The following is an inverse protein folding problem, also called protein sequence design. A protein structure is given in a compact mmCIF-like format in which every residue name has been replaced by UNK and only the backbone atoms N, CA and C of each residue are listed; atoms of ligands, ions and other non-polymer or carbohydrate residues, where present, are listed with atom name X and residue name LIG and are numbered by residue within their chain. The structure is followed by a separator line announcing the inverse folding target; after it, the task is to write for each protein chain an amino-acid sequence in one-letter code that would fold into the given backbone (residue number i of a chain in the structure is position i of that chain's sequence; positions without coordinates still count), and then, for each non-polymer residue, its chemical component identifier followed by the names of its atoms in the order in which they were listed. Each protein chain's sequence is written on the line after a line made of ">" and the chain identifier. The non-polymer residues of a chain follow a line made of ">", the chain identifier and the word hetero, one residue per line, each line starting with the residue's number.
data_IF_044558378536
#
_entry.id   IF_044558378536
#
_cell.length_a   1.000
_cell.length_b   1.000
_cell.length_c   1.000
_cell.angle_alpha   90.00
_cell.angle_beta   90.00
_cell.angle_gamma   90.00
#
_symmetry.space_group_name_H-M   'P 1'
#
loop_
_entity.id
_entity.type
_entity.pdbx_description
1 polymer ?
#
# COMPACT_ATOMS: atom_id res chain seq x y z
N UNK A 1 -55.02 -36.95 -44.04
CA UNK A 1 -53.70 -36.43 -43.84
C UNK A 1 -54.20 -34.50 -43.71
N UNK A 2 -54.42 -34.76 -42.49
CA UNK A 2 -54.39 -33.00 -42.22
C UNK A 2 -53.82 -31.96 -41.55
N UNK A 3 -54.11 -31.00 -42.63
CA UNK A 3 -52.80 -29.72 -42.48
C UNK A 3 -52.79 -29.48 -41.27
N UNK A 4 -53.15 -29.76 -39.69
CA UNK A 4 -53.18 -29.33 -38.38
C UNK A 4 -51.71 -29.21 -37.76
N UNK A 5 -50.96 -30.45 -38.31
CA UNK A 5 -49.53 -30.43 -37.35
C UNK A 5 -48.32 -29.40 -38.27
N UNK A 6 -48.18 -28.95 -39.32
CA UNK A 6 -47.59 -28.01 -40.06
C UNK A 6 -46.66 -26.38 -38.49
N UNK A 7 -48.00 -26.59 -38.01
CA UNK A 7 -48.31 -25.38 -37.02
C UNK A 7 -46.82 -25.24 -35.66
N UNK A 8 -46.81 -26.42 -35.34
CA UNK A 8 -46.26 -26.82 -34.07
C UNK A 8 -44.30 -26.71 -34.44
N UNK A 9 -44.02 -26.62 -35.83
CA UNK A 9 -42.88 -27.04 -35.76
C UNK A 9 -41.56 -25.36 -35.93
N UNK A 10 -42.75 -24.56 -36.48
CA UNK A 10 -42.25 -23.03 -36.83
C UNK A 10 -42.21 -22.41 -35.15
N UNK A 11 -42.73 -23.29 -34.13
CA UNK A 11 -42.75 -22.01 -33.29
C UNK A 11 -41.40 -22.40 -32.23
N UNK A 12 -40.69 -24.08 -33.01
CA UNK A 12 -39.80 -24.48 -31.87
C UNK A 12 -38.01 -23.50 -32.25
N UNK A 13 -38.49 -22.92 -33.72
CA UNK A 13 -36.99 -22.39 -34.25
C UNK A 13 -36.81 -21.14 -33.88
N UNK A 14 -37.60 -20.35 -32.71
CA UNK A 14 -37.93 -19.25 -32.38
C UNK A 14 -37.39 -19.26 -30.56
N UNK A 15 -36.00 -20.16 -30.71
CA UNK A 15 -35.72 -20.30 -29.53
C UNK A 15 -34.73 -18.34 -29.27
N UNK A 16 -35.02 -17.86 -28.54
CA UNK A 16 -34.39 -16.73 -28.68
C UNK A 16 -33.12 -16.42 -28.66
N UNK A 17 -32.74 -15.75 -29.17
CA UNK A 17 -31.10 -15.54 -28.94
C UNK A 17 -31.05 -15.12 -27.85
N UNK A 18 -31.43 -15.53 -26.92
CA UNK A 18 -30.79 -15.17 -25.35
C UNK A 18 -28.90 -14.80 -25.44
N UNK A 19 -28.77 -13.36 -26.23
CA UNK A 19 -27.09 -13.04 -26.31
C UNK A 19 -26.96 -12.41 -24.76
N UNK A 20 -27.06 -13.51 -23.57
CA UNK A 20 -27.21 -13.30 -22.61
C UNK A 20 -25.31 -14.03 -22.02
N UNK A 21 -24.53 -14.02 -22.85
CA UNK A 21 -23.09 -13.82 -22.55
C UNK A 21 -22.47 -12.78 -23.12
N UNK A 22 -22.04 -11.88 -22.17
CA UNK A 22 -21.22 -10.28 -22.21
C UNK A 22 -20.33 -10.72 -23.48
N UNK A 23 -20.06 -10.32 -24.39
CA UNK A 23 -19.24 -10.05 -25.95
C UNK A 23 -17.58 -9.73 -25.05
N UNK A 24 -16.17 -9.93 -25.99
CA UNK A 24 -15.28 -9.24 -25.28
C UNK A 24 -15.22 -8.05 -25.21
N UNK A 25 -16.27 -7.72 -26.08
CA UNK A 25 -15.96 -5.93 -26.00
C UNK A 25 -17.03 -5.27 -25.03
N UNK A 26 -17.92 -5.58 -24.22
CA UNK A 26 -18.55 -5.39 -23.12
C UNK A 26 -17.79 -5.68 -21.61
N UNK A 27 -16.69 -6.66 -21.70
CA UNK A 27 -15.67 -6.98 -20.32
C UNK A 27 -14.85 -5.80 -20.11
N UNK A 28 -14.20 -5.49 -21.74
CA UNK A 28 -13.06 -4.62 -22.12
C UNK A 28 -14.03 -2.95 -21.42
N UNK A 29 -14.87 -3.15 -21.67
CA UNK A 29 -15.77 -1.88 -21.59
C UNK A 29 -16.23 -2.15 -19.97
N UNK A 30 -16.27 -2.85 -19.47
CA UNK A 30 -16.56 -3.07 -17.73
C UNK A 30 -15.19 -2.66 -17.31
N UNK A 31 -14.17 -3.14 -17.69
CA UNK A 31 -12.69 -3.18 -17.29
C UNK A 31 -12.16 -1.92 -17.26
N UNK A 32 -12.91 -1.07 -18.48
CA UNK A 32 -12.51 0.22 -18.57
C UNK A 32 -12.99 1.40 -17.69
N UNK A 33 -14.41 0.73 -17.34
CA UNK A 33 -14.92 1.90 -16.24
C UNK A 33 -14.23 2.40 -15.25
N UNK A 34 -13.25 1.88 -14.83
CA UNK A 34 -12.25 2.27 -13.72
C UNK A 34 -11.68 3.40 -13.97
N UNK A 35 -11.02 3.66 -15.09
CA UNK A 35 -10.54 4.76 -15.53
C UNK A 35 -11.48 6.01 -15.93
N UNK A 36 -12.60 5.51 -16.13
CA UNK A 36 -13.80 6.56 -15.71
C UNK A 36 -13.84 7.21 -14.91
N UNK A 37 -14.36 6.33 -13.64
CA UNK A 37 -14.26 6.70 -12.38
C UNK A 37 -13.29 6.63 -11.56
N UNK A 38 -12.16 7.10 -12.11
CA UNK A 38 -11.20 7.82 -11.26
C UNK A 38 -11.11 9.17 -10.99
N UNK A 39 -10.95 9.40 -9.76
CA UNK A 39 -11.10 10.52 -9.17
C UNK A 39 -10.26 11.89 -9.69
N UNK A 40 -9.14 11.80 -10.81
CA UNK A 40 -8.81 12.79 -10.91
C UNK A 40 -9.45 13.08 -11.97
N UNK A 41 -10.71 12.65 -12.61
CA UNK A 41 -11.43 12.99 -13.41
C UNK A 41 -12.31 13.73 -13.07
N UNK A 42 -12.59 13.98 -11.74
CA UNK A 42 -13.32 14.84 -10.84
C UNK A 42 -12.49 16.30 -10.70
N UNK A 43 -13.04 17.47 -11.58
CA UNK A 43 -12.00 18.45 -11.49
C UNK A 43 -12.37 18.94 -10.04
N UNK A 44 -12.11 20.04 -9.47
CA UNK A 44 -11.92 20.66 -8.74
C UNK A 44 -11.92 19.90 -6.75
N UNK A 45 -11.65 18.53 -6.89
CA UNK A 45 -12.37 17.78 -5.82
C UNK A 45 -11.38 17.86 -4.77
N UNK A 46 -11.07 17.48 -3.56
CA UNK A 46 -10.26 17.69 -2.79
C UNK A 46 -9.54 16.29 -2.11
N UNK A 47 -8.26 16.17 -2.47
CA UNK A 47 -7.30 14.23 -2.18
C UNK A 47 -6.48 14.88 -1.67
N UNK A 48 -6.13 13.62 -0.86
CA UNK A 48 -4.89 13.91 0.51
C UNK A 48 -4.83 14.75 0.94
N UNK A 49 -6.29 15.18 1.89
CA UNK A 49 -6.53 15.81 3.20
C UNK A 49 -5.58 15.71 3.98
N UNK A 50 -4.32 16.54 4.15
CA UNK A 50 -3.59 16.94 5.06
C UNK A 50 -3.71 17.33 6.37
N UNK A 51 -3.69 17.44 7.56
CA UNK A 51 -4.21 18.51 8.79
C UNK A 51 -2.09 18.51 9.24
N UNK A 52 -1.59 19.38 9.43
CA UNK A 52 -0.11 19.72 10.42
C UNK A 52 -0.94 19.70 11.68
N UNK A 53 -0.73 18.75 12.82
CA UNK A 53 -0.87 19.21 13.87
C UNK A 53 -0.34 20.14 14.79
N UNK A 54 1.04 20.69 14.39
CA UNK A 54 1.65 21.86 14.96
C UNK A 54 1.58 22.95 14.48
N UNK A 55 0.49 23.02 13.59
CA UNK A 55 -0.18 24.64 13.28
C UNK A 55 -1.59 24.33 12.55
N UNK A 56 -1.84 25.91 12.47
CA UNK A 56 -3.43 25.36 11.94
C UNK A 56 -3.47 24.92 11.14
N UNK A 57 -2.45 24.37 10.02
CA UNK A 57 -2.59 24.59 8.52
C UNK A 57 -3.33 23.40 7.91
N UNK A 58 -4.57 23.45 7.40
CA UNK A 58 -4.92 22.25 6.08
C UNK A 58 -3.67 22.14 4.90
N UNK A 59 -3.52 20.99 4.28
CA UNK A 59 -3.08 21.04 3.17
C UNK A 59 -3.74 19.43 2.34
N UNK A 60 -4.45 20.16 0.50
CA UNK A 60 -4.87 19.24 -0.45
C UNK A 60 -4.57 19.28 -1.72
N UNK A 61 -4.84 18.51 -2.92
CA UNK A 61 -4.60 18.53 -3.78
C UNK A 61 -6.00 18.72 -4.80
N UNK A 62 -6.07 19.65 -5.64
CA UNK A 62 -6.86 19.30 -6.67
C UNK A 62 -6.50 18.90 -7.94
N UNK A 63 -7.11 18.30 -9.07
CA UNK A 63 -6.92 18.22 -10.44
C UNK A 63 -7.60 19.51 -10.85
N UNK A 64 -7.13 20.12 -11.97
CA UNK A 64 -8.27 21.04 -13.06
C UNK A 64 -7.98 20.58 -14.73
N UNK A 65 -8.17 21.42 -15.00
CA UNK A 65 -7.62 21.15 -16.44
C UNK A 65 -6.61 21.40 -17.21
N UNK A 66 -5.86 22.19 -16.19
CA UNK A 66 -4.45 22.60 -16.72
C UNK A 66 -3.38 22.20 -15.79
N UNK A 67 -3.61 20.91 -15.07
CA UNK A 67 -3.34 20.28 -14.54
C UNK A 67 -3.83 20.19 -12.86
N UNK A 68 -2.85 19.59 -11.67
CA UNK A 68 -3.11 19.98 -10.66
C UNK A 68 -2.06 20.58 -9.20
N UNK A 69 -3.45 21.03 -8.84
CA UNK A 69 -2.87 22.18 -8.13
C UNK A 69 -2.73 21.72 -6.40
N UNK A 70 -1.52 22.48 -5.86
CA UNK A 70 -1.39 22.37 -4.03
C UNK A 70 -2.23 22.93 -3.77
N UNK A 71 -2.65 22.79 -2.19
CA UNK A 71 -3.28 23.97 -2.11
C UNK A 71 -2.85 23.69 -0.04
N UNK A 72 -2.14 25.13 0.62
CA UNK A 72 -2.18 25.11 2.00
C UNK A 72 -3.31 25.99 2.44
N UNK A 73 -4.44 25.77 3.73
CA UNK A 73 -5.22 26.87 3.86
C UNK A 73 -5.32 26.84 5.81
N UNK A 74 -4.92 28.01 6.05
CA UNK A 74 -4.33 28.06 7.40
C UNK A 74 -5.80 28.37 7.61
N UNK A 75 -6.34 27.62 9.05
CA UNK A 75 -8.09 27.85 9.33
C UNK A 75 -7.71 29.50 10.03
N UNK A 76 -6.73 29.54 10.72
CA UNK A 76 -6.63 30.48 11.99
C UNK A 76 -6.57 32.19 11.59
N UNK A 77 -5.70 32.16 10.10
CA UNK A 77 -5.61 33.53 9.53
C UNK A 77 -7.22 33.43 8.43
N UNK A 78 -6.85 32.31 8.15
CA UNK A 78 -8.10 32.20 7.00
C UNK A 78 -7.73 32.36 5.74
N UNK A 79 -6.42 32.46 5.66
CA UNK A 79 -5.84 32.39 4.42
C UNK A 79 -5.15 30.90 3.57
N UNK A 80 -5.20 30.96 2.77
CA UNK A 80 -4.98 30.32 1.54
C UNK A 80 -3.73 30.12 0.92
N UNK A 81 -2.96 29.18 0.40
CA UNK A 81 -1.38 29.21 -0.50
C UNK A 81 -1.60 28.61 -1.53
N UNK A 82 -1.65 28.11 -2.78
CA UNK A 82 -1.57 27.72 -4.33
C UNK A 82 -0.45 27.51 -4.51
N UNK A 83 0.21 26.50 -5.01
CA UNK A 83 1.65 25.40 -5.08
C UNK A 83 0.94 25.18 -6.55
N UNK A 84 2.23 24.64 -7.29
CA UNK A 84 2.02 24.41 -8.62
C UNK A 84 3.08 22.48 -8.72
N UNK A 85 3.22 22.44 -7.68
CA UNK A 85 4.05 21.08 -7.65
C UNK A 85 3.58 20.97 -5.67
N UNK A 86 3.68 19.27 -5.93
CA UNK A 86 3.80 18.98 -4.11
C UNK A 86 5.31 19.09 -3.38
N UNK A 87 6.21 18.92 -3.83
CA UNK A 87 7.40 19.70 -3.43
C UNK A 87 7.50 20.47 -2.96
N UNK A 88 7.15 22.20 -3.68
CA UNK A 88 6.68 23.24 -2.75
C UNK A 88 6.05 23.46 -2.03
N UNK A 89 4.72 22.55 -2.00
CA UNK A 89 4.02 22.39 -0.80
C UNK A 89 4.68 21.90 0.20
N UNK A 90 5.19 21.19 0.23
CA UNK A 90 5.73 20.26 1.35
C UNK A 90 7.05 21.45 2.03
N UNK A 91 8.17 21.85 0.98
CA UNK A 91 8.90 22.01 1.39
C UNK A 91 8.31 23.55 2.57
N UNK A 92 7.09 23.96 1.62
CA UNK A 92 6.60 25.07 2.20
C UNK A 92 6.55 24.71 4.00
N UNK A 93 5.82 23.69 3.93
CA UNK A 93 5.09 23.45 5.12
C UNK A 93 5.96 22.95 6.24
N UNK A 94 7.43 22.48 5.87
CA UNK A 94 8.85 21.73 6.45
C UNK A 94 8.35 20.69 6.19
N UNK A 95 7.28 19.75 5.54
CA UNK A 95 7.02 18.27 5.44
C UNK A 95 8.20 17.71 4.37
N UNK A 96 9.04 17.26 5.15
CA UNK A 96 10.32 16.65 4.57
C UNK A 96 9.41 14.98 3.48
N UNK A 97 10.38 15.53 2.42
CA UNK A 97 9.85 14.52 1.21
C UNK A 97 10.27 12.81 1.81
N UNK A 98 9.03 12.06 1.57
CA UNK A 98 8.77 10.74 2.03
C UNK A 98 9.87 10.17 1.05
N UNK A 99 10.90 9.50 1.85
CA UNK A 99 11.84 8.21 0.62
C UNK A 99 10.94 7.20 1.40
N UNK A 100 10.01 7.23 0.25
CA UNK A 100 9.09 5.93 0.42
C UNK A 100 10.04 4.58 0.69
N UNK A 101 9.40 3.52 0.94
CA UNK A 101 9.99 2.00 0.78
C UNK A 101 10.66 1.87 -0.60
N UNK A 102 9.59 2.71 -1.86
CA UNK A 102 10.18 2.49 -2.84
C UNK A 102 11.05 3.42 -3.59
N UNK A 103 11.94 4.15 -2.63
CA UNK A 103 12.13 5.10 -3.47
C UNK A 103 11.75 6.25 -4.54
N UNK A 104 12.63 7.32 -5.07
CA UNK A 104 11.74 7.91 -6.35
C UNK A 104 11.64 6.75 -7.43
N UNK A 105 9.98 6.50 -7.74
CA UNK A 105 9.85 4.92 -8.35
C UNK A 105 9.94 6.16 -9.90
N UNK A 106 11.32 5.58 -10.92
CA UNK A 106 11.42 6.40 -12.08
C UNK A 106 10.52 5.50 -12.79
N UNK A 107 10.12 6.40 -13.90
CA UNK A 107 8.97 5.78 -14.54
C UNK A 107 9.63 4.37 -15.28
N UNK A 108 10.77 4.58 -15.45
CA UNK A 108 11.52 3.47 -16.66
C UNK A 108 12.57 2.60 -15.18
N UNK A 109 11.81 2.21 -14.04
CA UNK A 109 12.31 1.01 -13.51
C UNK A 109 12.10 -0.21 -14.45
N UNK A 110 13.51 -1.09 -14.60
CA UNK A 110 13.07 -2.35 -14.91
C UNK A 110 12.64 -3.29 -13.83
N UNK A 111 12.19 -2.83 -12.43
CA UNK A 111 12.43 -3.44 -11.58
C UNK A 111 10.73 -3.19 -11.17
N UNK A 112 9.78 -2.54 -12.17
CA UNK A 112 8.23 -2.45 -12.33
C UNK A 112 7.51 -4.01 -12.25
N UNK A 113 7.65 -4.52 -10.73
CA UNK A 113 6.52 -5.86 -11.05
C UNK A 113 5.15 -5.23 -11.52
N UNK A 114 4.52 -6.15 -12.23
CA UNK A 114 3.03 -6.12 -12.86
C UNK A 114 2.36 -5.76 -11.56
N UNK A 115 1.45 -5.18 -12.20
CA UNK A 115 0.40 -4.38 -11.00
C UNK A 115 -0.03 -5.68 -10.49
N UNK A 116 -0.11 -5.78 -9.12
CA UNK A 116 -0.65 -7.03 -8.56
C UNK A 116 -2.40 -7.21 -9.22
N UNK A 117 -3.14 -7.91 -9.22
CA UNK A 117 -4.32 -7.59 -9.20
C UNK A 117 -5.04 -7.44 -8.26
N UNK A 118 -5.88 -6.58 -8.33
CA UNK A 118 -6.37 -5.60 -6.64
C UNK A 118 -7.12 -6.71 -5.85
N UNK A 119 -7.39 -7.95 -6.10
CA UNK A 119 -7.75 -8.54 -5.44
C UNK A 119 -6.43 -9.54 -4.31
N UNK A 120 -5.33 -9.33 -4.82
CA UNK A 120 -4.08 -10.04 -4.27
C UNK A 120 -3.56 -9.59 -3.23
N UNK A 121 -3.61 -10.11 -1.61
CA UNK A 121 -3.38 -9.30 -0.73
C UNK A 121 -1.62 -9.38 -0.84
N UNK A 122 -1.10 -8.19 -0.45
CA UNK A 122 0.55 -8.50 -0.15
C UNK A 122 0.97 -9.01 1.29
N UNK A 123 1.99 -10.22 1.14
CA UNK A 123 1.83 -10.62 2.48
C UNK A 123 3.26 -9.73 3.20
N UNK A 124 3.35 -8.58 2.36
CA UNK A 124 4.72 -7.88 2.76
C UNK A 124 6.16 -8.73 3.82
N UNK A 125 6.05 -9.86 3.22
CA UNK A 125 7.33 -10.26 3.45
C UNK A 125 8.57 -10.20 2.89
N UNK A 126 8.66 -9.22 1.65
CA UNK A 126 9.32 -9.09 0.66
C UNK A 126 10.48 -8.47 1.76
N UNK A 127 12.24 -9.05 1.23
CA UNK A 127 13.34 -8.86 1.53
C UNK A 127 13.50 -7.40 1.26
N UNK A 128 13.25 -6.20 1.80
CA UNK A 128 13.57 -5.07 1.80
C UNK A 128 14.71 -3.86 2.72
N UNK A 129 15.75 -3.69 2.15
CA UNK A 129 16.29 -2.98 3.48
C UNK A 129 15.34 -1.37 3.07
N UNK A 130 15.49 -0.42 3.96
CA UNK A 130 14.84 0.79 4.56
C UNK A 130 16.01 1.62 5.08
N UNK A 131 16.70 1.99 4.51
CA UNK A 131 17.60 3.60 4.89
C UNK A 131 16.93 4.21 5.89
N UNK A 132 17.63 4.59 7.00
CA UNK A 132 16.98 6.09 7.93
C UNK A 132 17.14 7.32 6.94
N UNK A 133 16.44 8.40 7.48
CA UNK A 133 16.60 9.89 6.48
C UNK A 133 18.08 10.51 6.76
N UNK A 134 18.67 10.10 7.80
CA UNK A 134 20.10 10.70 8.04
C UNK A 134 21.18 9.62 7.69
N UNK A 135 20.83 8.23 6.95
CA UNK A 135 21.84 7.47 6.07
C UNK A 135 22.31 6.66 6.90
N UNK A 136 22.37 6.41 8.71
CA UNK A 136 23.18 5.64 9.05
C UNK A 136 22.93 4.45 9.25
N UNK A 137 21.59 4.93 9.58
CA UNK A 137 21.27 2.70 9.71
C UNK A 137 20.54 2.46 8.38
N UNK A 138 20.19 1.24 8.93
CA UNK A 138 19.47 0.65 7.70
C UNK A 138 18.51 -0.69 8.46
N UNK A 139 17.63 -0.69 8.12
CA UNK A 139 15.66 -1.63 8.72
C UNK A 139 15.67 -3.05 7.95
N UNK A 140 15.38 -3.66 7.98
CA UNK A 140 14.81 -4.43 7.33
C UNK A 140 14.15 -5.70 7.81
N UNK A 141 13.20 -7.04 7.30
CA UNK A 141 12.56 -7.57 8.05
C UNK A 141 13.02 -9.10 8.23
N UNK A 142 14.02 -9.75 9.02
CA UNK A 142 14.60 -11.19 9.04
C UNK A 142 13.88 -11.86 9.63
N UNK A 143 13.84 -13.39 9.38
CA UNK A 143 13.10 -13.76 10.64
C UNK A 143 11.72 -13.76 10.90
N UNK A 144 10.84 -12.99 10.31
CA UNK A 144 9.93 -12.20 11.19
C UNK A 144 10.07 -11.23 11.90
N UNK A 145 11.23 -11.05 12.29
CA UNK A 145 11.46 -9.85 13.31
C UNK A 145 12.02 -8.72 12.29
N UNK A 146 12.02 -7.52 12.86
CA UNK A 146 12.77 -6.06 12.83
C UNK A 146 14.75 -6.22 13.21
N UNK A 147 15.10 -5.77 12.17
CA UNK A 147 16.36 -5.92 12.22
C UNK A 147 16.82 -4.31 11.98
N UNK A 148 17.96 -3.72 12.49
CA UNK A 148 18.97 -2.77 12.03
C UNK A 148 20.78 -3.15 11.86
N UNK A 149 21.08 -2.07 11.09
CA UNK A 149 22.14 -2.07 10.81
C UNK A 149 22.89 -0.90 10.47
N UNK A 150 24.12 -0.58 11.03
CA UNK A 150 24.74 0.56 10.47
C UNK A 150 25.40 0.47 9.51
N UNK A 151 25.27 1.56 8.81
CA UNK A 151 25.77 1.47 7.13
C UNK A 151 27.23 1.58 6.80
N UNK A 152 28.28 0.81 6.51
CA UNK A 152 29.39 0.91 6.35
C UNK A 152 30.28 -0.49 6.95
N UNK A 153 28.99 -1.28 7.70
CA UNK A 153 29.68 -2.27 8.37
C UNK A 153 29.16 -3.79 8.05
N UNK A 154 29.47 -4.95 7.72
CA UNK A 154 29.43 -6.04 7.32
C UNK A 154 27.72 -6.28 7.49
N UNK A 155 26.64 -6.67 7.00
CA UNK A 155 25.21 -6.75 7.60
C UNK A 155 25.11 -8.10 8.23
N UNK A 156 25.81 -8.98 8.48
CA UNK A 156 26.38 -9.69 9.77
C UNK A 156 26.38 -9.19 11.20
N UNK A 157 26.90 -7.97 11.72
CA UNK A 157 26.71 -7.44 12.54
C UNK A 157 25.66 -6.60 12.89
N UNK A 158 23.98 -7.11 13.20
CA UNK A 158 22.80 -6.88 12.52
C UNK A 158 22.41 -6.52 13.96
N UNK A 159 21.54 -5.85 14.67
CA UNK A 159 20.90 -6.08 16.16
C UNK A 159 19.37 -6.00 15.93
N UNK A 160 18.47 -7.06 16.50
CA UNK A 160 17.88 -7.54 16.10
C UNK A 160 16.93 -6.51 17.59
N UNK A 161 16.27 -5.51 16.63
CA UNK A 161 14.98 -4.70 17.84
C UNK A 161 13.76 -5.36 18.17
N UNK A 162 13.54 -6.64 17.63
CA UNK A 162 12.09 -7.55 18.17
C UNK A 162 12.71 -8.85 17.61
N UNK A 163 12.02 -9.70 18.75
CA UNK A 163 12.26 -11.41 18.66
C UNK A 163 11.19 -11.84 19.03
N UNK A 164 9.86 -11.34 18.92
CA UNK A 164 8.56 -11.73 19.42
C UNK A 164 7.35 -12.11 17.93
N UNK A 165 8.42 -11.73 17.08
CA UNK A 165 7.35 -12.65 15.43
C UNK A 165 7.90 -13.65 14.97
N UNK A 166 6.51 -14.63 14.70
CA UNK A 166 6.46 -15.86 14.20
C UNK A 166 6.15 -15.90 13.06
N UNK A 167 5.91 -17.42 12.51
CA UNK A 167 5.42 -17.81 11.10
C UNK A 167 3.77 -17.20 11.04
N UNK A 168 2.93 -17.12 12.04
CA UNK A 168 1.73 -16.72 12.79
C UNK A 168 1.56 -15.51 12.83
N UNK A 169 2.48 -14.88 13.49
CA UNK A 169 2.36 -13.46 13.75
C UNK A 169 3.55 -12.51 13.20
N UNK A 170 3.82 -12.04 12.10
CA UNK A 170 5.07 -11.18 11.80
C UNK A 170 5.39 -10.22 11.69
N UNK A 171 6.38 -9.46 11.62
CA UNK A 171 6.37 -8.30 10.87
C UNK A 171 6.58 -7.86 9.76
N UNK A 172 5.92 -6.61 9.55
CA UNK A 172 6.00 -6.43 7.80
C UNK A 172 6.96 -5.76 7.46
N UNK A 173 7.31 -5.84 6.00
CA UNK A 173 8.40 -5.38 5.72
C UNK A 173 7.93 -3.36 5.12
N UNK A 174 6.95 -3.01 5.20
CA UNK A 174 6.55 -1.98 5.00
C UNK A 174 7.16 -1.14 6.64
N UNK A 175 8.25 -0.72 6.54
CA UNK A 175 9.04 0.24 7.37
C UNK A 175 9.24 1.29 7.32
N UNK A 176 8.79 2.06 8.00
CA UNK A 176 8.73 3.81 7.91
C UNK A 176 9.72 4.48 9.02
N UNK A 177 10.90 4.85 9.02
CA UNK A 177 11.60 5.61 9.79
C UNK A 177 10.92 7.07 10.27
N UNK A 178 10.98 7.83 11.12
CA UNK A 178 10.62 9.27 11.58
C UNK A 178 12.14 10.07 10.81
N UNK A 179 11.76 10.93 11.00
CA UNK A 179 11.95 12.44 10.17
C UNK A 179 13.51 12.94 10.57
N UNK A 180 13.83 12.07 12.27
CA UNK A 180 14.54 11.97 13.27
C UNK A 180 15.61 11.11 13.33
N UNK A 181 15.16 9.97 12.48
CA UNK A 181 15.91 8.73 12.42
C UNK A 181 15.85 8.21 13.42
N UNK A 182 14.96 8.33 15.07
CA UNK A 182 14.99 8.02 16.30
C UNK A 182 14.19 6.92 16.33
N UNK A 183 12.98 6.95 15.74
CA UNK A 183 12.01 6.02 15.35
C UNK A 183 11.67 5.08 14.61
N UNK A 184 10.99 4.12 14.73
CA UNK A 184 10.81 3.32 13.45
C UNK A 184 9.11 2.49 13.49
N UNK A 185 8.39 2.71 12.48
CA UNK A 185 6.98 2.65 12.60
C UNK A 185 6.71 1.11 11.46
N UNK A 186 6.16 0.18 12.48
CA UNK A 186 5.60 -1.10 11.45
C UNK A 186 4.85 -2.03 11.71
N UNK A 187 4.16 -2.67 11.01
CA UNK A 187 2.95 -3.21 12.23
C UNK A 187 3.12 -4.65 11.54
N UNK A 188 2.67 -5.43 12.80
CA UNK A 188 2.64 -6.73 13.22
C UNK A 188 1.37 -7.13 12.21
N UNK A 189 1.71 -8.29 11.54
CA UNK A 189 0.48 -9.06 11.01
C UNK A 189 0.44 -10.33 11.11
N UNK A 190 -0.95 -10.72 11.27
CA UNK A 190 -1.63 -12.17 11.32
C UNK A 190 -1.07 -12.84 9.78
N UNK A 191 -0.84 -13.77 9.85
CA UNK A 191 -0.33 -15.03 8.19
C UNK A 191 -1.74 -15.47 8.33
N UNK A 192 -2.65 -15.15 7.11
CA UNK A 192 -3.92 -15.69 6.49
C UNK A 192 -3.80 -16.63 5.62
N UNK A 193 -4.43 -18.09 5.62
CA UNK A 193 -4.45 -18.67 4.73
C UNK A 193 -4.87 -18.09 3.34
N UNK A 194 -4.24 -18.01 2.21
CA UNK A 194 -5.00 -17.73 0.95
C UNK A 194 -6.13 -19.08 0.41
N UNK A 195 -7.21 -18.12 -0.15
CA UNK A 195 -7.51 -18.94 -0.98
C UNK A 195 -8.23 -18.72 -2.38
N UNK A 196 -8.01 -19.74 -3.11
CA UNK A 196 -8.29 -19.32 -4.50
C UNK A 196 -9.44 -19.74 -5.00
N UNK A 197 -10.45 -18.67 -5.70
CA UNK A 197 -11.80 -19.23 -6.96
C UNK A 197 -10.83 -19.29 -8.31
N UNK A 198 -11.38 -20.44 -8.92
CA UNK A 198 -10.74 -20.68 -10.43
C UNK A 198 -11.92 -20.29 -11.28
N UNK A 199 -11.94 -19.53 -12.22
CA UNK A 199 -12.28 -19.66 -13.60
C UNK A 199 -11.93 -20.12 -14.54
N UNK A 200 -12.37 -20.64 -15.91
CA UNK A 200 -11.92 -21.26 -16.92
C UNK A 200 -12.49 -20.87 -17.97
N UNK A 201 -11.38 -19.63 -18.62
CA UNK A 201 -12.39 -19.09 -19.81
C UNK A 201 -12.53 -20.13 -21.25
N UNK A 202 -13.40 -20.73 -21.25
CA UNK A 202 -13.50 -22.16 -22.56
C UNK A 202 -13.07 -21.91 -24.04
N UNK A 203 -13.35 -20.42 -24.28
CA UNK A 203 -12.49 -19.79 -25.19
C UNK A 203 -12.23 -18.35 -25.54
N UNK A 204 -10.50 -18.80 -25.44
CA UNK A 204 -9.82 -17.80 -25.51
C UNK A 204 -9.71 -17.17 -26.84
N UNK A 205 -9.74 -15.69 -27.37
CA UNK A 205 -9.26 -15.21 -28.57
C UNK A 205 -8.24 -15.79 -29.25
N UNK A 206 -7.40 -15.75 -28.29
CA UNK A 206 -5.81 -16.48 -29.29
C UNK A 206 -5.43 -17.48 -29.45
N UNK A 207 -6.50 -18.70 -28.62
CA UNK A 207 -5.77 -19.91 -28.54
C UNK A 207 -7.06 -20.94 -28.65
N UNK A 208 -7.02 -22.06 -28.80
CA UNK A 208 -7.79 -22.87 -28.87
C UNK A 208 -7.90 -24.06 -27.65
N UNK A 209 -6.83 -23.65 -26.78
CA UNK A 209 -6.74 -24.57 -25.02
C UNK A 209 -7.63 -23.77 -24.09
N UNK A 210 -8.44 -23.93 -23.25
CA UNK A 210 -9.13 -23.73 -22.22
C UNK A 210 -7.48 -22.72 -21.74
N UNK A 211 -8.27 -21.58 -21.42
CA UNK A 211 -7.20 -21.03 -19.70
C UNK A 211 -7.82 -21.35 -18.29
N UNK A 212 -7.27 -21.30 -17.43
CA UNK A 212 -7.26 -21.36 -16.36
C UNK A 212 -6.61 -20.18 -15.71
N UNK A 213 -7.61 -19.45 -15.09
CA UNK A 213 -7.56 -17.99 -14.23
C UNK A 213 -7.86 -18.37 -12.69
N UNK A 214 -7.19 -17.89 -11.89
CA UNK A 214 -6.78 -17.82 -10.45
C UNK A 214 -7.29 -16.56 -9.93
N UNK A 215 -7.62 -16.30 -8.96
CA UNK A 215 -8.60 -15.37 -8.23
C UNK A 215 -8.31 -15.40 -6.59
N UNK A 216 -7.59 -14.74 -5.82
CA UNK A 216 -7.50 -14.80 -4.27
C UNK A 216 -8.81 -14.43 -3.44
N UNK A 217 -9.63 -14.94 -3.26
CA UNK A 217 -10.80 -14.80 -2.31
C UNK A 217 -10.99 -15.42 -1.00
N UNK A 218 -10.72 -14.50 -0.42
CA UNK A 218 -11.66 -14.94 1.56
C UNK A 218 -12.82 -15.11 1.46
N UNK A 219 -13.51 -16.37 1.90
CA UNK A 219 -14.86 -16.09 1.66
C UNK A 219 -15.44 -16.07 3.01
N UNK A 220 -16.34 -15.78 2.83
CA UNK A 220 -17.31 -15.25 4.43
C UNK A 220 -17.10 -16.09 5.82
N UNK A 221 -16.94 -15.89 6.44
CA UNK A 221 -16.59 -16.24 7.74
C UNK A 221 -14.90 -17.00 8.20
N UNK A 222 -14.07 -16.84 6.53
CA UNK A 222 -12.56 -16.76 6.56
C UNK A 222 -11.88 -15.56 7.89
N UNK A 223 -10.80 -15.63 8.25
CA UNK A 223 -9.93 -15.23 8.95
C UNK A 223 -9.49 -13.95 7.61
N UNK A 224 -9.08 -12.91 8.24
CA UNK A 224 -8.31 -11.49 7.68
C UNK A 224 -7.37 -11.08 8.36
N UNK A 225 -6.35 -10.45 7.01
CA UNK A 225 -5.12 -10.23 7.49
C UNK A 225 -5.20 -8.39 8.32
N UNK A 226 -5.02 -8.88 9.47
CA UNK A 226 -5.18 -7.72 10.46
C UNK A 226 -3.56 -6.74 10.37
N UNK A 227 -3.49 -5.96 11.03
CA UNK A 227 -2.47 -4.77 10.87
C UNK A 227 -2.87 -4.24 12.53
N UNK A 228 -1.86 -4.33 13.26
CA UNK A 228 -1.25 -3.68 14.27
C UNK A 228 -0.31 -2.65 14.37
N UNK A 229 -0.22 -1.67 14.59
CA UNK A 229 0.73 -0.81 14.65
C UNK A 229 1.47 -0.66 15.75
N UNK A 230 2.91 -0.87 15.30
CA UNK A 230 3.95 -1.04 16.71
C UNK A 230 4.82 0.39 16.23
N UNK A 231 5.28 0.79 17.20
CA UNK A 231 6.35 2.28 16.99
C UNK A 231 7.50 1.52 17.68
N UNK A 232 8.62 1.95 17.56
CA UNK A 232 10.14 0.76 17.95
C UNK A 232 10.88 2.60 18.02
N UNK A 233 11.18 3.03 19.55
CA UNK A 233 12.27 4.31 19.34
C UNK A 233 13.19 4.12 19.77
N UNK A 234 14.34 4.36 19.04
CA UNK A 234 16.14 4.49 19.04
C UNK A 234 16.29 5.49 20.08
N UNK A 235 16.96 5.20 21.45
CA UNK A 235 17.74 6.04 22.14
C UNK A 235 19.45 5.68 21.92
N UNK A 236 20.17 6.10 21.28
CA UNK A 236 21.17 6.20 20.56
C UNK A 236 22.23 7.24 21.52
N UNK A 237 23.09 6.43 22.33
CA UNK A 237 24.07 7.50 23.57
C UNK A 237 24.69 8.24 22.83
N UNK A 238 25.48 9.43 23.74
CA UNK A 238 25.78 10.10 23.36
C UNK A 238 27.12 10.08 22.73
N UNK A 239 27.58 10.23 21.71
CA UNK A 239 28.22 9.85 20.47
C UNK A 239 30.04 10.60 21.36
N UNK A 240 30.06 11.31 22.37
CA UNK A 240 30.74 12.29 22.96
C UNK A 240 32.04 11.23 24.22
N UNK A 241 31.75 9.98 24.35
CA UNK A 241 32.53 9.44 25.20
C UNK A 241 33.20 8.39 24.39
N UNK A 242 34.51 8.95 23.56
CA UNK A 242 35.52 8.57 23.33
C UNK A 242 36.11 7.58 22.84
N UNK A 243 35.11 6.33 22.68
CA UNK A 243 35.63 4.54 22.78
C UNK A 243 34.76 3.41 22.60
N UNK A 244 32.74 4.04 21.49
CA UNK A 244 32.12 3.56 21.32
C UNK A 244 32.71 3.04 19.56
N UNK A 245 32.56 1.32 19.25
CA UNK A 245 33.28 0.62 17.59
C UNK A 245 32.30 1.09 16.98
N UNK A 246 31.06 1.24 17.63
CA UNK A 246 29.34 1.03 16.88
C UNK A 246 28.64 2.38 17.52
N UNK A 247 27.53 3.31 16.47
CA UNK A 247 26.10 3.88 17.40
C UNK A 247 25.50 2.63 17.67
N UNK A 248 25.65 1.83 17.01
CA UNK A 248 24.33 0.71 18.64
C UNK A 248 25.08 0.09 19.35
N UNK A 249 26.53 0.45 19.85
CA UNK A 249 27.01 0.38 21.36
C UNK A 249 25.91 0.89 22.38
N UNK A 250 25.24 0.34 23.23
CA UNK A 250 24.23 0.81 24.29
C UNK A 250 22.88 1.56 23.63
N UNK A 251 22.63 1.36 22.68
CA UNK A 251 21.46 2.06 22.16
C UNK A 251 20.24 1.18 23.45
N UNK A 252 19.84 2.13 23.52
CA UNK A 252 18.36 1.66 24.20
C UNK A 252 16.89 1.76 23.17
N UNK A 253 16.36 0.44 22.87
CA UNK A 253 15.28 0.27 22.57
C UNK A 253 13.66 -0.03 23.50
N UNK A 254 13.23 0.97 22.80
CA UNK A 254 11.79 1.19 23.73
C UNK A 254 10.74 0.74 22.53
N UNK A 255 9.88 -0.16 22.72
CA UNK A 255 8.86 -1.03 21.99
C UNK A 255 7.38 -0.64 22.25
N UNK A 256 6.49 0.10 21.37
CA UNK A 256 4.80 0.37 22.36
C UNK A 256 4.22 -0.25 20.73
N UNK A 257 3.28 -1.15 21.35
CA UNK A 257 2.74 -2.04 20.39
C UNK A 257 0.83 -1.84 20.74
N UNK A 258 0.35 -1.34 19.90
CA UNK A 258 -1.28 -1.15 19.73
C UNK A 258 -1.73 -2.46 20.43
N UNK A 259 -2.46 -1.93 21.25
CA UNK A 259 -3.53 -3.06 21.83
C UNK A 259 -4.34 -3.75 21.04
N UNK A 260 -4.64 -5.37 20.69
CA UNK A 260 -5.32 -5.86 19.70
C UNK A 260 -6.72 -5.70 20.12
N UNK A 261 -7.23 -5.67 20.99
CA UNK A 261 -8.65 -5.66 21.28
C UNK A 261 -9.01 -4.02 21.50
N UNK A 262 -8.04 -2.78 21.63
CA UNK A 262 -8.81 -1.58 21.03
C UNK A 262 -8.85 -1.41 19.20
N UNK A 263 -7.89 -1.92 18.67
CA UNK A 263 -8.21 -2.11 16.91
C UNK A 263 -9.13 -2.89 16.49
N UNK A 264 -10.05 -1.96 16.47
CA UNK A 264 -11.79 -2.17 15.39
C UNK A 264 -11.29 -2.50 14.13
N UNK A 265 -10.68 -1.68 13.76
CA UNK A 265 -10.91 -1.83 12.04
C UNK A 265 -9.23 -2.22 11.09
N UNK A 266 -9.06 -2.15 10.30
CA UNK A 266 -8.22 -2.75 9.66
C UNK A 266 -7.41 -1.44 9.39
N UNK A 267 -5.81 -1.41 9.72
CA UNK A 267 -4.93 -0.20 8.85
C UNK A 267 -3.97 -0.88 7.85
N UNK A 268 -4.19 0.24 6.96
CA UNK A 268 -2.70 0.31 5.93
C UNK A 268 -1.77 1.40 6.24
N UNK A 269 -0.38 1.31 6.81
CA UNK A 269 0.55 1.48 6.23
C UNK A 269 0.65 2.66 5.65
N UNK A 270 0.38 3.07 4.38
CA UNK A 270 0.27 3.54 3.15
C UNK A 270 0.03 5.04 3.19
N UNK A 271 -1.05 5.18 4.46
CA UNK A 271 -1.51 6.96 4.88
C UNK A 271 -1.04 6.79 6.06
N UNK A 272 0.11 6.41 7.06
CA UNK A 272 0.53 7.28 8.37
C UNK A 272 1.52 7.81 8.19
N UNK A 273 1.64 9.04 8.80
CA UNK A 273 2.86 10.21 8.61
C UNK A 273 3.01 10.59 9.84
N UNK A 274 4.50 10.85 9.80
CA UNK A 274 4.70 11.05 10.89
C UNK A 274 4.59 12.65 10.90
N UNK A 275 4.07 13.16 12.15
CA UNK A 275 3.60 14.93 11.97
C UNK A 275 4.87 15.65 12.75
N UNK A 276 5.51 16.57 12.59
CA UNK A 276 6.77 17.26 13.17
C UNK A 276 5.55 17.69 14.67
#
# INVERSE_FOLDING_TARGET
>A
MDLRTIGLAALALASAAARAQGTAADYKRAYGLYDKFQQKNVAHWAHNIGWQDSTSVLHYYIDTQDGRRYITYDVSSGTSKTYNSEKEMKDALGIRERRGPWGQRRGDDPFRHPQRHWMETDDEQDQRVVASPDGKLDAWIESNNVYIHEVGKPYTEKHALTQDGTIGRYYSSNIYWSPDSRKLFVCKRNSVEKRYVYYVESSPADQEQPILHKQEYAKPGDELVQHWPVIISLTLPDTASGNQRSLLDGMVVKKVEADPHAVENQYSLDWFQWTP
#
